data_IF_933721095738
#
_entry.id   IF_933721095738
#
_cell.length_a   1.000
_cell.length_b   1.000
_cell.length_c   1.000
_cell.angle_alpha   90.00
_cell.angle_beta   90.00
_cell.angle_gamma   90.00
#
_symmetry.space_group_name_H-M   'P 1'
#
loop_
_entity.id
_entity.type
_entity.pdbx_description
1 polymer ?
#
# COMPACT_ATOMS: atom_id res chain seq x y z
N UNK A 1 -46.29 -41.60 -11.76
CA UNK A 1 -47.25 -41.95 -10.92
C UNK A 1 -47.31 -41.11 -10.04
N UNK A 2 -48.09 -40.64 -9.10
CA UNK A 2 -48.28 -39.75 -8.31
C UNK A 2 -47.61 -38.56 -8.15
N UNK A 3 -47.58 -37.32 -8.00
CA UNK A 3 -48.88 -36.45 -7.23
C UNK A 3 -48.50 -36.32 -5.70
N UNK A 4 -48.07 -34.92 -5.47
CA UNK A 4 -48.86 -33.96 -4.26
C UNK A 4 -47.96 -32.84 -4.05
N UNK A 5 -47.77 -31.85 -4.22
CA UNK A 5 -48.68 -30.44 -4.03
C UNK A 5 -48.84 -30.28 -2.08
N UNK A 6 -48.48 -29.37 -2.22
CA UNK A 6 -49.31 -28.24 -1.19
C UNK A 6 -48.34 -26.89 -0.44
N UNK A 7 -48.38 -25.87 -0.15
CA UNK A 7 -49.15 -25.09 -0.13
C UNK A 7 -49.49 -23.88 0.29
N UNK A 8 -49.22 -22.42 0.00
CA UNK A 8 -49.37 -21.10 0.99
C UNK A 8 -48.69 -20.54 1.84
N UNK A 9 -48.84 -19.19 2.30
CA UNK A 9 -49.31 -18.58 2.56
C UNK A 9 -48.61 -17.13 2.32
N UNK A 10 -49.66 -15.90 1.76
CA UNK A 10 -48.88 -14.45 1.90
C UNK A 10 -49.88 -14.18 3.09
N UNK A 11 -49.10 -12.87 3.41
CA UNK A 11 -49.22 -11.32 4.35
C UNK A 11 -49.37 -10.49 4.14
N UNK A 12 -50.06 -9.36 3.31
CA UNK A 12 -50.43 -8.01 3.25
C UNK A 12 -50.52 -7.30 4.34
N UNK A 13 -49.83 -6.37 4.79
CA UNK A 13 -50.42 -5.20 5.30
C UNK A 13 -49.99 -3.68 4.81
N UNK A 14 -51.44 -3.11 4.72
CA UNK A 14 -51.28 -1.40 4.49
C UNK A 14 -52.01 -0.74 5.44
N UNK A 15 -51.76 0.54 5.34
CA UNK A 15 -52.52 1.65 5.98
C UNK A 15 -52.07 2.24 6.98
N UNK A 16 -51.92 3.60 7.45
CA UNK A 16 -52.30 4.73 7.33
C UNK A 16 -51.89 5.82 7.55
N UNK A 17 -52.02 7.19 7.10
CA UNK A 17 -51.93 8.50 7.07
C UNK A 17 -52.53 9.05 7.86
N UNK A 18 -51.83 10.16 9.12
CA UNK A 18 -52.77 11.40 9.57
C UNK A 18 -52.02 12.61 9.62
N UNK A 19 -52.49 13.43 9.09
CA UNK A 19 -52.46 15.08 9.76
C UNK A 19 -52.67 15.42 10.82
N UNK A 20 -52.62 16.52 11.30
CA UNK A 20 -52.67 17.65 11.84
C UNK A 20 -52.50 18.97 11.95
N UNK A 21 -53.36 19.91 12.04
CA UNK A 21 -53.35 21.12 11.89
C UNK A 21 -53.25 21.66 12.97
N UNK A 22 -53.49 23.05 13.81
CA UNK A 22 -54.15 24.27 14.62
C UNK A 22 -53.12 24.29 15.44
N UNK A 23 -52.83 25.57 16.13
CA UNK A 23 -53.66 26.94 16.20
C UNK A 23 -52.65 28.41 16.44
N UNK A 24 -53.03 29.28 15.93
CA UNK A 24 -52.81 30.74 15.77
C UNK A 24 -52.55 31.20 17.70
N UNK A 25 -50.86 32.13 18.02
CA UNK A 25 -51.32 32.96 19.04
C UNK A 25 -50.65 34.20 18.31
N UNK A 26 -51.46 35.24 18.68
CA UNK A 26 -50.84 37.31 18.52
C UNK A 26 -49.87 37.22 19.97
N UNK A 27 -49.22 38.16 19.61
CA UNK A 27 -48.21 39.66 19.91
C UNK A 27 -47.66 39.24 21.09
N UNK A 28 -46.70 40.07 21.91
CA UNK A 28 -46.28 41.20 21.57
C UNK A 28 -45.40 42.19 21.03
N UNK A 29 -44.66 43.28 20.42
CA UNK A 29 -44.12 44.29 19.74
C UNK A 29 -43.04 44.07 20.48
N UNK A 30 -41.62 44.29 19.90
CA UNK A 30 -40.27 44.36 20.36
C UNK A 30 -39.40 45.18 19.52
N UNK A 31 -38.67 46.57 19.42
CA UNK A 31 -38.09 47.49 18.40
C UNK A 31 -37.01 46.59 17.57
N UNK A 32 -36.94 47.44 16.62
CA UNK A 32 -36.60 46.88 15.10
C UNK A 32 -35.35 47.63 15.47
N UNK A 33 -33.90 47.02 15.20
CA UNK A 33 -32.47 47.50 14.94
C UNK A 33 -32.67 47.75 13.71
N UNK A 34 -31.54 48.62 12.87
CA UNK A 34 -31.07 49.32 11.61
C UNK A 34 -30.95 47.92 10.56
N UNK A 35 -32.44 47.85 9.90
CA UNK A 35 -31.84 46.67 8.70
C UNK A 35 -30.82 47.32 7.78
N UNK A 36 -29.72 46.53 7.59
CA UNK A 36 -29.57 46.08 6.08
C UNK A 36 -30.13 45.74 4.96
N UNK A 37 -30.19 46.62 3.83
CA UNK A 37 -31.07 46.39 2.91
C UNK A 37 -30.24 45.22 1.74
N UNK A 38 -29.95 43.87 2.52
CA UNK A 38 -29.43 42.85 1.44
C UNK A 38 -30.61 42.68 0.37
N UNK A 39 -30.18 43.38 -1.02
CA UNK A 39 -30.80 43.31 -2.03
C UNK A 39 -30.43 41.63 -2.85
N UNK A 40 -31.47 40.44 -2.47
CA UNK A 40 -30.93 39.09 -3.04
C UNK A 40 -31.06 39.17 -4.65
N UNK A 41 -30.75 39.43 -5.38
CA UNK A 41 -31.17 38.93 -6.47
C UNK A 41 -30.86 37.55 -7.01
N UNK A 42 -32.07 37.04 -7.18
CA UNK A 42 -31.89 35.42 -7.37
C UNK A 42 -31.91 34.87 -9.17
N UNK A 43 -30.31 35.05 -9.57
CA UNK A 43 -30.05 34.44 -10.61
C UNK A 43 -29.27 32.97 -9.94
N UNK A 44 -29.35 32.22 -10.88
CA UNK A 44 -29.11 30.36 -10.52
C UNK A 44 -27.39 30.89 -10.94
N UNK A 45 -26.71 30.06 -9.84
CA UNK A 45 -25.54 29.63 -9.44
C UNK A 45 -24.61 30.55 -8.77
N UNK A 46 -24.35 30.18 -7.96
CA UNK A 46 -23.37 31.51 -6.82
C UNK A 46 -23.86 32.93 -6.43
N UNK A 47 -24.25 32.87 -4.94
CA UNK A 47 -24.26 34.08 -4.03
C UNK A 47 -23.22 34.84 -4.25
N UNK A 48 -23.27 36.05 -5.07
CA UNK A 48 -22.29 37.13 -5.44
C UNK A 48 -22.75 38.12 -3.85
N UNK A 49 -21.56 38.43 -3.08
CA UNK A 49 -21.48 39.51 -1.99
C UNK A 49 -20.87 40.57 -2.51
N UNK A 50 -21.69 41.84 -2.33
CA UNK A 50 -21.25 43.47 -2.77
C UNK A 50 -21.05 44.14 -1.42
N UNK A 51 -19.88 44.16 -1.09
CA UNK A 51 -19.54 44.72 0.11
C UNK A 51 -19.29 46.36 -0.32
N UNK A 52 -20.64 47.29 -0.06
CA UNK A 52 -19.94 49.10 -0.41
C UNK A 52 -19.82 49.31 1.11
N UNK A 53 -18.38 49.83 1.59
CA UNK A 53 -18.42 50.50 2.00
C UNK A 53 -18.23 52.42 2.00
N UNK A 54 -19.39 52.85 2.24
CA UNK A 54 -19.30 54.38 2.07
C UNK A 54 -18.74 55.30 3.15
N UNK A 55 -17.80 56.06 2.57
CA UNK A 55 -16.91 57.45 3.54
C UNK A 55 -17.73 58.68 2.96
N UNK A 56 -18.22 58.96 3.76
CA UNK A 56 -19.31 60.32 3.86
C UNK A 56 -17.70 61.44 3.56
N UNK A 57 -17.09 61.74 2.35
CA UNK A 57 -16.39 63.01 1.36
C UNK A 57 -16.83 63.32 0.37
N UNK A 58 -17.05 64.18 -0.25
CA UNK A 58 -17.31 64.60 -1.64
C UNK A 58 -16.17 63.78 -2.13
N UNK A 59 -16.65 63.57 -3.80
CA UNK A 59 -16.14 62.72 -4.67
C UNK A 59 -15.22 61.83 -4.39
N UNK A 60 -15.62 60.58 -4.39
CA UNK A 60 -14.86 59.14 -4.87
C UNK A 60 -15.13 58.73 -5.92
N UNK A 61 -14.85 57.92 -7.43
CA UNK A 61 -15.64 56.95 -7.93
C UNK A 61 -15.06 55.97 -7.41
N UNK A 62 -16.28 54.68 -7.41
CA UNK A 62 -16.69 53.68 -6.58
C UNK A 62 -15.64 52.34 -7.77
N UNK A 63 -14.21 51.91 -7.32
CA UNK A 63 -14.41 50.95 -7.46
C UNK A 63 -14.41 49.81 -6.89
N UNK A 64 -15.38 48.59 -8.07
CA UNK A 64 -15.33 47.60 -7.10
C UNK A 64 -14.40 46.53 -7.57
N UNK A 65 -13.99 46.13 -6.84
CA UNK A 65 -13.04 44.70 -6.92
C UNK A 65 -14.20 43.56 -6.82
N UNK A 66 -14.72 42.60 -8.09
CA UNK A 66 -15.71 41.65 -7.97
C UNK A 66 -14.07 40.24 -6.96
N UNK A 67 -14.22 40.03 -6.02
CA UNK A 67 -13.60 39.00 -5.23
C UNK A 67 -14.38 38.04 -5.29
N UNK A 68 -14.00 36.90 -6.27
CA UNK A 68 -14.85 35.72 -6.53
C UNK A 68 -14.06 34.43 -5.30
N UNK A 69 -15.05 34.85 -3.90
CA UNK A 69 -14.73 33.28 -3.28
C UNK A 69 -15.18 32.38 -3.91
N UNK A 70 -13.72 31.53 -4.16
CA UNK A 70 -14.21 30.29 -4.31
C UNK A 70 -14.40 29.14 -3.50
N UNK A 71 -15.74 28.39 -3.47
CA UNK A 71 -15.76 27.72 -1.96
C UNK A 71 -14.19 26.57 -1.63
N UNK A 72 -13.81 27.21 -0.56
CA UNK A 72 -12.80 26.14 -0.01
C UNK A 72 -13.60 24.63 -0.10
N UNK A 73 -12.76 23.58 -0.96
CA UNK A 73 -13.34 22.17 -0.92
C UNK A 73 -13.12 22.15 0.63
N UNK A 74 -13.73 21.35 1.23
CA UNK A 74 -13.62 20.74 3.07
C UNK A 74 -11.90 19.87 2.21
N UNK A 75 -10.67 20.21 3.29
CA UNK A 75 -9.39 19.66 3.69
C UNK A 75 -10.07 17.60 3.50
N UNK A 76 -9.51 17.18 2.84
CA UNK A 76 -9.90 15.73 2.65
C UNK A 76 -9.12 15.70 4.02
N UNK A 77 -9.85 14.50 4.96
CA UNK A 77 -9.19 14.01 6.20
C UNK A 77 -7.81 13.61 5.91
N UNK A 78 -6.65 13.46 6.96
CA UNK A 78 -5.47 13.83 6.91
C UNK A 78 -5.05 11.94 6.48
N UNK A 79 -4.10 11.77 5.91
CA UNK A 79 -4.22 10.23 5.91
C UNK A 79 -3.94 9.22 6.62
N UNK A 80 -4.67 8.07 7.09
CA UNK A 80 -4.46 7.44 8.23
C UNK A 80 -3.05 6.85 8.01
N UNK A 81 -2.63 6.70 6.55
CA UNK A 81 -1.48 6.36 6.45
C UNK A 81 0.21 7.07 6.82
N UNK A 82 -0.16 8.43 7.26
CA UNK A 82 1.01 9.39 6.68
C UNK A 82 1.53 9.99 8.14
N UNK A 83 0.29 9.12 9.29
CA UNK A 83 0.70 9.79 10.71
C UNK A 83 2.20 8.83 11.11
N UNK A 84 3.40 9.62 11.79
CA UNK A 84 4.34 9.26 12.37
C UNK A 84 4.09 8.09 13.30
N UNK A 85 4.83 6.65 13.08
CA UNK A 85 4.62 5.75 14.05
C UNK A 85 2.89 4.68 12.99
N UNK A 86 2.74 5.42 12.16
CA UNK A 86 2.17 4.48 11.56
C UNK A 86 2.26 3.03 10.89
N UNK A 87 3.61 2.18 10.70
CA UNK A 87 4.29 1.36 10.22
C UNK A 87 4.66 0.57 11.64
N UNK A 88 4.48 1.65 12.56
CA UNK A 88 4.86 0.43 14.19
C UNK A 88 3.61 -0.25 14.58
N UNK A 89 2.38 0.43 13.75
CA UNK A 89 1.38 0.10 14.60
C UNK A 89 1.08 -1.60 13.76
N UNK A 90 1.21 -0.91 12.00
CA UNK A 90 0.63 -2.12 11.46
C UNK A 90 2.33 -3.27 11.70
N UNK A 91 2.99 -2.66 11.57
CA UNK A 91 4.41 -3.99 11.71
C UNK A 91 3.65 -4.77 13.21
N UNK A 92 3.63 -3.94 14.35
CA UNK A 92 3.43 -4.89 15.52
C UNK A 92 2.04 -5.93 15.51
N UNK A 93 1.53 -5.56 15.19
CA UNK A 93 -0.13 -6.51 14.48
C UNK A 93 0.06 -7.66 13.39
N UNK A 94 1.35 -7.18 12.15
CA UNK A 94 1.36 -8.13 11.42
C UNK A 94 2.46 -9.32 11.90
N UNK A 95 2.86 -8.92 12.54
CA UNK A 95 4.06 -9.63 13.29
C UNK A 95 3.35 -11.05 13.74
N UNK A 96 2.10 -11.00 14.39
CA UNK A 96 1.20 -12.03 14.97
C UNK A 96 0.57 -13.00 13.71
N UNK A 97 0.87 -13.02 12.89
CA UNK A 97 0.35 -13.66 11.17
C UNK A 97 1.18 -14.05 10.58
N UNK A 98 2.73 -13.65 10.49
CA UNK A 98 3.64 -14.03 9.79
C UNK A 98 3.57 -15.42 9.23
N UNK A 99 2.65 -16.73 9.96
CA UNK A 99 2.51 -17.72 9.06
C UNK A 99 1.73 -17.93 7.82
N UNK A 100 0.72 -16.82 8.20
CA UNK A 100 -0.16 -16.68 6.77
C UNK A 100 0.70 -16.20 5.55
N UNK A 101 1.85 -15.29 5.59
CA UNK A 101 2.24 -14.48 3.97
C UNK A 101 3.25 -15.51 3.78
N UNK A 102 3.25 -16.95 4.60
CA UNK A 102 3.84 -18.03 3.28
C UNK A 102 3.08 -18.60 2.12
N UNK A 103 4.19 -19.09 1.01
CA UNK A 103 3.44 -19.84 0.04
C UNK A 103 3.30 -21.45 1.00
N UNK A 104 2.77 -22.48 0.32
CA UNK A 104 2.95 -23.95 0.59
C UNK A 104 4.28 -24.11 -0.08
N UNK A 105 4.50 -25.21 1.04
CA UNK A 105 5.90 -25.73 0.82
C UNK A 105 7.08 -24.50 1.27
N UNK A 106 6.69 -23.29 1.97
CA UNK A 106 7.35 -22.80 2.12
C UNK A 106 9.08 -23.38 2.10
N UNK A 107 10.09 -22.64 1.47
CA UNK A 107 11.43 -23.03 3.00
C UNK A 107 12.16 -21.79 3.45
N UNK A 108 12.12 -22.40 4.59
CA UNK A 108 12.40 -21.72 5.39
C UNK A 108 13.90 -21.43 5.53
N UNK A 109 14.38 -20.24 5.20
CA UNK A 109 15.76 -19.82 5.23
C UNK A 109 16.29 -19.13 6.14
N UNK A 110 17.42 -19.09 6.79
CA UNK A 110 18.17 -17.87 7.82
C UNK A 110 18.45 -16.50 7.14
N UNK A 111 18.67 -15.56 7.43
CA UNK A 111 19.00 -14.42 6.87
C UNK A 111 20.35 -14.72 8.07
N UNK A 112 21.01 -14.99 7.11
CA UNK A 112 22.40 -15.49 7.10
C UNK A 112 23.63 -14.30 6.25
N UNK A 113 23.52 -13.45 6.08
CA UNK A 113 23.65 -11.89 5.68
C UNK A 113 24.97 -11.12 6.40
N UNK A 114 25.10 -10.29 6.35
CA UNK A 114 25.84 -9.31 7.71
C UNK A 114 24.94 -9.24 8.61
N UNK A 115 26.12 -8.80 9.56
CA UNK A 115 25.33 -8.16 11.06
C UNK A 115 24.18 -7.47 11.05
N UNK A 116 24.71 -6.42 10.18
CA UNK A 116 23.56 -5.76 9.77
C UNK A 116 22.21 -6.04 8.91
N UNK A 117 22.25 -6.72 8.63
CA UNK A 117 21.03 -7.48 7.73
C UNK A 117 20.43 -6.82 7.02
N UNK A 118 21.38 -6.72 5.59
CA UNK A 118 21.57 -6.16 4.22
C UNK A 118 21.64 -6.88 2.70
N UNK A 119 21.68 -8.09 3.64
CA UNK A 119 21.61 -8.94 2.53
C UNK A 119 21.12 -10.61 2.71
N UNK A 120 21.11 -11.20 2.41
CA UNK A 120 21.21 -12.93 2.52
C UNK A 120 22.38 -13.37 1.76
N UNK A 121 23.14 -14.06 2.48
CA UNK A 121 24.71 -14.42 1.75
C UNK A 121 24.50 -16.05 0.89
N UNK A 122 23.79 -16.69 1.61
CA UNK A 122 23.38 -18.23 1.14
C UNK A 122 21.60 -18.33 1.22
N UNK A 123 21.08 -18.04 2.10
CA UNK A 123 19.44 -18.48 2.45
C UNK A 123 19.44 -19.60 2.85
N UNK A 124 20.39 -20.88 3.52
CA UNK A 124 20.64 -21.80 3.95
C UNK A 124 19.98 -22.99 2.67
N UNK A 125 21.62 -23.36 1.93
CA UNK A 125 21.47 -24.27 0.83
C UNK A 125 21.37 -23.61 -0.52
N UNK A 126 21.76 -22.28 -1.08
CA UNK A 126 22.34 -21.75 -2.43
C UNK A 126 21.01 -21.49 -2.74
N UNK A 127 20.49 -20.63 -1.60
CA UNK A 127 19.38 -19.64 -2.22
C UNK A 127 19.71 -18.50 -2.97
N UNK A 128 20.82 -18.12 -2.32
CA UNK A 128 21.37 -17.10 -3.11
C UNK A 128 23.36 -17.32 -2.94
N UNK A 129 23.67 -15.94 -3.48
CA UNK A 129 25.04 -15.96 -3.64
C UNK A 129 25.33 -14.52 -3.63
N UNK A 130 25.26 -14.23 -2.04
CA UNK A 130 25.05 -12.60 -1.55
C UNK A 130 24.04 -11.55 -2.68
N UNK A 131 22.87 -11.70 -2.26
CA UNK A 131 22.34 -11.21 -2.99
C UNK A 131 20.97 -10.42 -2.47
N UNK A 132 19.23 -10.24 -2.40
CA UNK A 132 18.72 -9.95 -2.22
C UNK A 132 19.08 -8.85 -1.35
N UNK A 133 19.61 -7.49 -1.77
CA UNK A 133 19.49 -6.08 -1.90
C UNK A 133 18.49 -5.19 -1.82
N UNK A 134 17.55 -4.98 -0.89
CA UNK A 134 16.22 -4.67 -1.28
C UNK A 134 16.68 -3.14 -0.97
N UNK A 135 16.32 -2.06 -2.34
CA UNK A 135 16.04 -0.95 -1.50
C UNK A 135 15.03 -0.54 -2.23
N UNK A 136 14.82 0.92 -1.10
CA UNK A 136 13.31 1.63 -2.16
C UNK A 136 13.91 2.06 -3.74
N UNK A 137 12.42 2.19 -4.39
CA UNK A 137 12.95 3.59 -5.61
C UNK A 137 13.07 4.17 -5.27
N UNK A 138 14.19 4.69 -5.55
CA UNK A 138 14.33 6.37 -5.09
C UNK A 138 13.49 7.17 -5.45
N UNK A 139 13.42 8.34 -4.49
CA UNK A 139 13.04 9.74 -5.04
C UNK A 139 13.57 10.30 -6.15
N UNK A 140 14.36 10.03 -6.34
CA UNK A 140 15.42 10.63 -7.59
C UNK A 140 15.12 9.98 -9.42
N UNK A 141 14.06 9.22 -8.71
CA UNK A 141 13.88 7.95 -9.47
C UNK A 141 15.66 6.96 -10.04
N UNK A 142 16.55 6.89 -9.89
CA UNK A 142 17.56 6.12 -9.91
C UNK A 142 17.33 4.79 -10.12
N UNK A 143 17.14 3.74 -11.12
CA UNK A 143 17.83 2.03 -10.95
C UNK A 143 18.78 2.49 -10.62
N UNK A 144 19.51 1.32 -9.90
CA UNK A 144 20.98 0.67 -9.34
C UNK A 144 21.10 -0.04 -10.51
N UNK A 145 22.25 -0.93 -10.24
CA UNK A 145 22.58 -1.71 -11.53
C UNK A 145 22.71 -3.39 -10.74
N UNK A 146 20.90 -3.69 -10.68
CA UNK A 146 20.51 -4.93 -10.05
C UNK A 146 21.38 -6.33 -9.98
N UNK A 147 22.50 -6.48 -10.58
CA UNK A 147 23.01 -7.21 -11.45
C UNK A 147 24.31 -7.34 -10.78
N UNK A 148 25.04 -6.56 -9.43
CA UNK A 148 26.12 -6.12 -8.72
C UNK A 148 25.75 -7.01 -7.61
N UNK A 149 27.03 -7.72 -7.44
CA UNK A 149 27.35 -8.36 -5.95
C UNK A 149 27.49 -7.51 -4.66
N UNK A 150 28.17 -6.58 -5.51
CA UNK A 150 28.99 -5.97 -4.17
C UNK A 150 27.99 -4.62 -3.95
N UNK A 151 27.55 -4.94 -2.61
CA UNK A 151 27.23 -3.80 -1.53
C UNK A 151 26.90 -2.69 -1.38
N UNK A 152 27.49 -1.81 -2.09
CA UNK A 152 28.22 -0.11 -2.38
C UNK A 152 27.71 0.07 -3.81
N UNK A 153 26.83 -0.92 -4.51
CA UNK A 153 26.11 -0.42 -5.84
C UNK A 153 24.57 -0.33 -5.10
N UNK A 154 24.53 -0.31 -4.01
CA UNK A 154 23.04 -0.25 -3.52
C UNK A 154 23.27 0.79 -1.91
N UNK A 155 23.60 1.94 -1.61
CA UNK A 155 23.82 3.03 -0.72
C UNK A 155 22.22 2.95 -0.27
N UNK A 156 21.28 3.26 -0.80
CA UNK A 156 19.86 2.99 0.26
C UNK A 156 19.30 1.77 0.11
N UNK A 157 20.11 0.85 0.42
CA UNK A 157 19.41 -0.28 1.01
C UNK A 157 19.54 -0.57 2.35
N UNK A 158 18.13 -1.12 2.61
CA UNK A 158 17.74 -1.15 3.77
C UNK A 158 18.11 -2.35 4.82
N UNK A 159 18.33 -2.04 6.09
CA UNK A 159 18.31 -3.53 6.83
C UNK A 159 16.75 -4.14 7.25
N UNK A 160 17.18 -5.28 7.60
CA UNK A 160 15.97 -5.78 7.67
C UNK A 160 15.98 -6.34 9.11
N UNK A 161 17.03 -6.01 10.13
CA UNK A 161 17.10 -5.44 11.16
C UNK A 161 15.76 -4.43 12.05
N UNK A 162 15.96 -3.60 11.08
CA UNK A 162 15.05 -2.30 11.33
C UNK A 162 13.55 -2.85 12.08
N UNK A 163 13.74 -3.11 12.82
CA UNK A 163 11.63 -3.59 13.37
C UNK A 163 11.44 -2.56 13.86
N UNK A 164 11.55 -0.88 13.62
CA UNK A 164 10.99 0.12 14.15
C UNK A 164 11.20 1.20 12.88
N UNK A 165 9.58 2.14 13.08
CA UNK A 165 10.02 2.71 11.68
C UNK A 165 11.18 3.52 11.60
N UNK A 166 11.58 3.25 10.46
CA UNK A 166 12.36 4.46 10.36
C UNK A 166 12.33 5.05 8.94
N UNK A 167 13.57 6.40 8.35
CA UNK A 167 13.49 7.15 7.43
C UNK A 167 14.82 6.42 6.31
N UNK A 168 14.82 5.95 5.24
CA UNK A 168 15.57 5.75 3.91
C UNK A 168 15.13 7.18 2.89
N UNK A 169 16.06 7.35 1.99
CA UNK A 169 15.87 7.99 0.48
C UNK A 169 15.14 9.49 1.07
N UNK A 170 15.87 9.94 2.04
CA UNK A 170 15.01 10.80 2.33
C UNK A 170 13.92 11.50 3.17
N UNK A 171 12.95 10.44 2.92
CA UNK A 171 11.74 10.57 3.11
C UNK A 171 10.74 9.66 3.20
N UNK A 172 11.60 8.28 2.96
CA UNK A 172 10.50 7.04 2.26
C UNK A 172 10.98 6.13 4.10
N UNK A 173 9.40 6.36 5.00
CA UNK A 173 9.70 5.36 6.17
C UNK A 173 9.33 3.82 5.81
N UNK A 174 10.35 3.19 6.45
CA UNK A 174 10.14 1.81 6.45
C UNK A 174 10.08 0.77 7.80
N UNK A 175 9.53 -0.18 7.73
CA UNK A 175 10.09 -1.16 8.38
C UNK A 175 10.44 -2.68 8.17
N UNK A 176 10.96 -3.00 8.96
CA UNK A 176 11.22 -5.17 8.36
C UNK A 176 10.08 -5.78 9.61
N UNK A 177 9.58 -6.91 9.80
CA UNK A 177 8.31 -7.33 10.01
C UNK A 177 9.11 -8.50 10.93
N UNK A 178 10.31 -8.95 10.36
CA UNK A 178 10.87 -10.03 10.95
C UNK A 178 11.99 -10.40 10.78
N UNK A 179 13.76 -10.54 11.31
CA UNK A 179 14.33 -11.21 11.33
C UNK A 179 14.89 -11.66 11.99
N UNK A 180 14.84 -12.74 11.91
CA UNK A 180 16.01 -13.80 13.32
C UNK A 180 17.24 -14.44 12.69
N UNK A 181 18.01 -13.20 12.94
CA UNK A 181 19.64 -13.38 12.93
C UNK A 181 20.16 -15.15 13.30
N UNK A 182 20.68 -16.15 12.32
CA UNK A 182 21.28 -17.04 12.51
C UNK A 182 22.44 -17.57 11.70
N UNK A 183 23.72 -16.96 11.95
CA UNK A 183 25.14 -16.92 11.83
C UNK A 183 25.45 -18.38 11.16
N UNK A 184 24.87 -19.64 11.76
CA UNK A 184 24.98 -20.80 11.61
C UNK A 184 24.49 -21.41 10.09
N UNK A 185 25.12 -22.05 9.37
CA UNK A 185 24.47 -22.29 7.63
C UNK A 185 24.35 -24.11 8.79
N UNK A 186 23.62 -24.02 9.89
CA UNK A 186 23.73 -25.58 10.60
C UNK A 186 22.72 -25.95 11.17
N UNK A 187 21.97 -24.68 11.36
CA UNK A 187 20.94 -24.83 11.72
C UNK A 187 20.00 -26.08 11.10
N UNK A 188 19.01 -27.07 12.08
CA UNK A 188 18.13 -27.64 10.94
C UNK A 188 17.21 -26.70 10.50
N UNK A 189 17.29 -26.79 8.70
CA UNK A 189 15.77 -26.08 8.52
C UNK A 189 14.91 -27.38 8.86
N UNK A 190 13.95 -26.73 9.60
CA UNK A 190 12.76 -26.91 9.59
C UNK A 190 12.02 -26.25 11.03
N UNK A 191 12.36 -25.04 10.83
CA UNK A 191 12.18 -24.36 12.61
C UNK A 191 11.40 -23.29 11.68
N UNK A 192 10.01 -23.95 11.63
CA UNK A 192 8.58 -23.06 11.40
C UNK A 192 8.69 -21.55 11.51
N UNK A 193 9.70 -21.27 12.68
CA UNK A 193 9.25 -19.81 13.31
C UNK A 193 9.99 -19.11 12.44
N UNK A 194 10.76 -19.47 11.32
CA UNK A 194 11.29 -18.37 9.93
C UNK A 194 10.55 -18.12 9.34
N UNK A 195 10.06 -17.15 9.60
CA UNK A 195 9.08 -16.47 8.35
C UNK A 195 9.60 -15.59 7.16
N UNK A 196 8.47 -15.48 6.03
CA UNK A 196 9.09 -14.77 5.15
C UNK A 196 9.61 -13.34 5.46
N UNK A 197 10.98 -13.02 4.65
CA UNK A 197 11.57 -11.89 5.00
C UNK A 197 10.09 -10.66 4.30
N UNK A 198 9.70 -9.80 5.25
CA UNK A 198 8.44 -8.95 4.59
C UNK A 198 9.19 -7.40 5.09
N UNK A 199 9.25 -6.49 4.10
CA UNK A 199 9.17 -5.14 4.44
C UNK A 199 8.12 -3.94 4.02
N UNK A 200 7.60 -3.51 4.75
CA UNK A 200 6.70 -2.61 4.27
C UNK A 200 7.84 -1.12 4.70
N UNK A 201 7.04 -0.41 3.78
CA UNK A 201 7.39 1.33 3.56
C UNK A 201 6.05 2.33 3.30
N UNK A 202 6.36 3.12 3.08
CA UNK A 202 5.21 4.36 2.14
C UNK A 202 6.14 5.61 2.13
N UNK A 203 5.85 6.24 1.43
CA UNK A 203 5.69 7.87 1.44
C UNK A 203 4.09 8.51 1.27
N UNK A 204 4.39 9.65 1.30
CA UNK A 204 3.30 10.49 1.66
C UNK A 204 3.26 11.29 0.32
N UNK A 205 4.20 11.82 -0.15
CA UNK A 205 4.60 12.26 -1.67
C UNK A 205 5.30 11.77 -1.77
N UNK A 206 5.39 11.20 -3.30
CA UNK A 206 7.15 10.31 -4.79
C UNK A 206 6.58 9.47 -4.84
N UNK A 207 7.16 8.62 -5.79
CA UNK A 207 7.76 7.22 -6.27
C UNK A 207 7.78 6.81 -5.12
N UNK A 208 6.70 5.34 -5.08
CA UNK A 208 7.13 4.28 -4.16
C UNK A 208 7.05 3.19 -4.81
N UNK A 209 8.27 2.36 -3.65
CA UNK A 209 8.33 0.75 -4.51
C UNK A 209 9.55 0.07 -4.19
N UNK A 210 10.35 -0.94 -4.60
CA UNK A 210 11.25 -1.45 -4.28
C UNK A 210 12.09 -1.91 -5.48
N UNK A 211 13.39 -1.93 -5.34
CA UNK A 211 13.86 -2.65 -6.22
C UNK A 211 15.07 -3.63 -5.31
N UNK A 212 15.59 -4.84 -6.22
CA UNK A 212 16.06 -6.19 -5.26
C UNK A 212 17.21 -6.02 -6.32
N UNK A 213 18.25 -6.57 -6.00
CA UNK A 213 19.59 -6.77 -6.63
C UNK A 213 20.31 -8.13 -6.16
N UNK A 214 21.83 -8.13 -6.43
CA UNK A 214 22.45 -9.19 -6.44
C UNK A 214 22.49 -10.38 -6.90
N UNK A 215 23.18 -11.43 -6.81
CA UNK A 215 23.53 -12.68 -7.57
C UNK A 215 22.38 -13.80 -6.53
N UNK A 216 21.25 -14.38 -7.37
CA UNK A 216 20.35 -15.59 -7.06
C UNK A 216 21.74 -16.71 -7.60
N UNK A 217 21.91 -17.16 -6.87
CA UNK A 217 22.55 -18.51 -6.60
C UNK A 217 22.34 -19.60 -7.46
N UNK A 218 21.93 -19.43 -9.06
CA UNK A 218 21.34 -20.32 -9.62
C UNK A 218 22.14 -20.84 -10.78
N UNK A 219 23.54 -20.22 -10.68
CA UNK A 219 24.61 -20.47 -11.50
C UNK A 219 24.18 -20.86 -12.98
N UNK A 220 23.41 -20.08 -13.56
CA UNK A 220 23.00 -19.74 -15.15
C UNK A 220 21.81 -21.18 -15.37
N UNK A 221 21.83 -21.77 -14.40
CA UNK A 221 20.75 -22.93 -14.36
C UNK A 221 19.53 -22.36 -14.17
N UNK A 222 18.55 -23.10 -14.79
CA UNK A 222 17.01 -22.92 -14.07
C UNK A 222 16.31 -21.97 -14.98
N UNK A 223 15.08 -21.87 -14.76
CA UNK A 223 13.95 -20.88 -15.34
C UNK A 223 13.54 -19.51 -14.32
N UNK A 224 13.22 -18.37 -15.41
CA UNK A 224 12.84 -16.85 -14.66
C UNK A 224 11.39 -17.00 -14.85
N UNK A 225 10.64 -15.98 -14.48
CA UNK A 225 9.48 -15.82 -14.71
C UNK A 225 9.29 -14.13 -13.78
N UNK A 226 8.62 -13.13 -14.65
CA UNK A 226 8.49 -12.33 -13.97
C UNK A 226 6.92 -11.60 -14.45
N UNK A 227 5.70 -11.23 -13.49
CA UNK A 227 4.64 -10.81 -14.11
C UNK A 227 4.03 -10.42 -13.14
N UNK A 228 2.78 -10.15 -13.42
CA UNK A 228 1.63 -9.29 -12.68
C UNK A 228 0.96 -10.33 -12.03
N UNK A 229 0.39 -10.06 -10.74
CA UNK A 229 -0.64 -10.75 -10.01
C UNK A 229 -2.02 -10.02 -9.79
N UNK A 230 -1.45 -8.42 -9.94
CA UNK A 230 -2.90 -7.53 -10.02
C UNK A 230 -2.28 -6.11 -10.63
N UNK A 231 -3.31 -5.64 -11.39
CA UNK A 231 -3.01 -4.64 -11.83
C UNK A 231 -4.11 -3.47 -11.47
N UNK A 232 -4.08 -2.98 -10.22
CA UNK A 232 -5.50 -2.43 -10.23
C UNK A 232 -6.58 -2.88 -9.09
N UNK A 233 -6.06 -4.24 -9.14
CA UNK A 233 -7.98 -4.50 -8.90
C UNK A 233 -8.14 -4.23 -7.06
N UNK A 234 -9.69 -4.24 -7.03
CA UNK A 234 -9.48 -4.24 -5.34
C UNK A 234 -9.45 -5.35 -4.99
N UNK A 235 -8.82 -5.59 -3.50
CA UNK A 235 -8.84 -6.75 -2.60
C UNK A 235 -8.95 -6.00 -1.31
N UNK A 236 -10.06 -6.94 -0.28
CA UNK A 236 -10.33 -6.44 0.95
C UNK A 236 -10.22 -4.45 1.21
N UNK A 237 -11.06 -4.02 0.41
CA UNK A 237 -11.07 -2.61 0.33
C UNK A 237 -9.59 -1.91 -0.39
N UNK A 238 -8.36 -2.16 -0.61
CA UNK A 238 -7.41 -1.77 -0.81
C UNK A 238 -7.30 -2.00 -2.48
N UNK A 239 -6.79 -0.78 -3.32
CA UNK A 239 -6.83 -0.95 -4.89
C UNK A 239 -5.43 -1.80 -4.44
N UNK A 240 -5.01 -2.51 -5.17
CA UNK A 240 -3.87 -3.39 -5.36
C UNK A 240 -3.08 -3.60 -7.00
N UNK A 241 -1.86 -3.17 -6.74
CA UNK A 241 -0.61 -3.59 -7.82
C UNK A 241 0.11 -4.71 -6.93
N UNK A 242 0.39 -5.71 -7.71
CA UNK A 242 1.19 -7.18 -7.36
C UNK A 242 1.61 -7.02 -8.42
N UNK A 243 3.44 -7.86 -8.68
CA UNK A 243 4.18 -8.55 -9.41
C UNK A 243 5.15 -9.25 -8.47
N UNK A 244 5.64 -9.78 -9.57
CA UNK A 244 6.43 -10.81 -9.12
C UNK A 244 8.01 -11.01 -10.05
N UNK A 245 8.97 -11.24 -8.90
CA UNK A 245 9.79 -12.47 -9.97
C UNK A 245 10.00 -13.56 -9.51
N UNK A 246 10.28 -14.75 -10.11
CA UNK A 246 10.44 -16.38 -9.91
C UNK A 246 11.68 -16.80 -10.19
N UNK A 247 12.55 -17.16 -9.91
CA UNK A 247 13.67 -18.52 -10.22
C UNK A 247 13.89 -19.73 -9.92
N UNK A 248 13.48 -20.65 -10.31
CA UNK A 248 12.81 -21.90 -9.86
C UNK A 248 13.66 -22.94 -11.13
N UNK A 249 13.91 -24.12 -10.61
CA UNK A 249 13.95 -25.05 -11.34
C UNK A 249 15.84 -25.53 -11.51
N UNK A 250 16.81 -24.53 -10.32
CA UNK A 250 17.79 -24.26 -10.91
C UNK A 250 18.65 -25.58 -9.98
N UNK A 251 18.08 -26.58 -9.30
CA UNK A 251 18.33 -27.66 -8.16
C UNK A 251 18.16 -26.49 -7.11
N UNK A 252 18.47 -25.49 -7.47
CA UNK A 252 18.20 -24.69 -5.78
C UNK A 252 16.52 -24.11 -5.09
N UNK A 253 16.56 -24.06 -3.84
CA UNK A 253 15.10 -23.36 -3.50
C UNK A 253 14.71 -22.27 -4.42
N UNK A 254 13.48 -22.02 -4.43
CA UNK A 254 12.80 -21.40 -5.13
C UNK A 254 12.90 -19.84 -4.90
N UNK A 255 13.74 -18.69 -5.96
CA UNK A 255 13.51 -17.36 -5.10
C UNK A 255 11.96 -16.86 -5.73
N UNK A 256 11.02 -16.08 -4.74
CA UNK A 256 10.04 -15.53 -5.80
C UNK A 256 10.07 -14.49 -5.06
N UNK A 257 11.00 -12.61 -5.86
CA UNK A 257 10.49 -11.73 -5.07
C UNK A 257 9.05 -10.94 -5.30
N UNK A 258 8.26 -11.15 -4.48
CA UNK A 258 7.01 -10.11 -4.24
C UNK A 258 6.70 -8.75 -4.02
N UNK A 259 6.24 -8.17 -4.52
CA UNK A 259 6.52 -6.38 -4.79
C UNK A 259 4.83 -6.10 -4.92
N UNK A 260 4.57 -5.79 -3.87
CA UNK A 260 3.24 -5.14 -3.17
C UNK A 260 2.52 -4.14 -3.39
N UNK A 261 2.04 -2.73 -3.70
CA UNK A 261 1.65 -1.83 -4.00
C UNK A 261 0.11 -1.20 -3.19
N UNK A 262 0.02 -0.96 -2.03
CA UNK A 262 -1.50 -0.87 -1.43
C UNK A 262 -1.93 0.87 -1.33
N UNK A 263 -2.64 1.67 -2.20
CA UNK A 263 -3.59 2.34 -2.07
C UNK A 263 -4.96 2.57 -1.27
N UNK A 264 -5.78 2.59 -0.66
CA UNK A 264 -6.91 2.62 0.21
C UNK A 264 -7.92 4.36 0.36
N UNK A 265 -8.90 4.29 -0.24
CA UNK A 265 -9.64 5.65 0.19
C UNK A 265 -9.53 6.32 1.23
N UNK A 266 -9.71 5.97 2.57
CA UNK A 266 -9.32 6.35 4.11
C UNK A 266 -7.60 7.17 3.90
N UNK A 267 -7.05 7.09 2.98
CA UNK A 267 -5.49 7.38 2.79
C UNK A 267 -5.57 8.49 1.88
N UNK A 268 -6.72 8.78 1.37
CA UNK A 268 -6.82 9.09 -0.21
C UNK A 268 -5.22 9.27 -1.06
N UNK A 269 -5.36 7.84 -0.97
CA UNK A 269 -3.92 7.13 -2.03
C UNK A 269 -4.25 7.64 -3.60
N UNK A 270 -3.43 8.10 -4.70
CA UNK A 270 -3.01 8.40 -5.51
C UNK A 270 -1.69 7.57 -5.81
N UNK A 271 -2.07 6.40 -6.94
CA UNK A 271 -1.07 6.03 -7.66
C UNK A 271 -0.77 7.13 -8.69
N UNK A 272 0.66 7.07 -9.07
CA UNK A 272 1.70 7.42 -10.27
C UNK A 272 1.43 6.51 -11.36
N UNK A 273 2.17 6.62 -12.42
CA UNK A 273 2.19 5.21 -13.29
C UNK A 273 2.94 4.13 -12.60
N UNK A 274 2.34 3.03 -12.19
CA UNK A 274 2.81 1.38 -12.01
C UNK A 274 3.70 1.18 -13.13
N UNK A 275 5.09 0.87 -12.58
CA UNK A 275 6.17 0.37 -13.78
C UNK A 275 6.67 -1.04 -12.89
N UNK A 276 7.10 -1.80 -13.53
CA UNK A 276 7.28 -3.20 -13.03
C UNK A 276 8.98 -3.74 -14.40
N UNK A 277 9.65 -4.05 -13.30
CA UNK A 277 10.76 -4.71 -14.46
C UNK A 277 10.59 -5.55 -15.55
N UNK A 278 10.66 -5.69 -16.91
CA UNK A 278 10.14 -6.58 -17.72
C UNK A 278 11.01 -7.86 -17.43
N UNK A 279 10.41 -8.73 -18.05
CA UNK A 279 10.86 -10.19 -18.07
C UNK A 279 12.14 -10.37 -18.70
N UNK A 280 13.44 -10.73 -17.59
CA UNK A 280 14.73 -10.87 -17.66
C UNK A 280 15.29 -12.68 -17.44
N UNK A 281 15.42 -13.44 -18.85
CA UNK A 281 16.13 -14.79 -18.41
C UNK A 281 17.44 -15.18 -17.95
N UNK A 282 17.90 -13.81 -16.73
CA UNK A 282 18.93 -14.07 -16.34
C UNK A 282 18.58 -14.30 -14.74
N UNK A 283 19.21 -16.06 -14.49
CA UNK A 283 19.21 -16.37 -13.43
C UNK A 283 19.72 -16.12 -12.56
N UNK A 284 21.11 -15.68 -12.47
CA UNK A 284 22.35 -15.24 -11.59
C UNK A 284 21.67 -14.23 -11.05
N UNK A 285 20.69 -13.51 -11.15
CA UNK A 285 20.38 -12.34 -10.79
C UNK A 285 18.91 -12.06 -10.31
N UNK A 286 18.58 -11.25 -8.62
CA UNK A 286 17.35 -11.28 -8.24
C UNK A 286 16.71 -10.13 -9.21
N UNK A 287 17.48 -8.98 -10.09
CA UNK A 287 16.62 -8.37 -11.02
C UNK A 287 15.83 -7.79 -10.91
N UNK A 288 15.10 -7.04 -9.99
CA UNK A 288 13.15 -7.15 -9.90
C UNK A 288 13.56 -5.59 -9.32
N UNK A 289 12.32 -4.78 -10.16
CA UNK A 289 11.62 -3.82 -9.11
C UNK A 289 10.06 -4.05 -10.01
N UNK A 290 9.76 -3.17 -8.83
CA UNK A 290 8.15 -2.62 -9.15
C UNK A 290 8.14 -1.37 -8.28
N UNK A 291 7.15 -0.12 -8.60
CA UNK A 291 6.83 0.79 -8.48
C UNK A 291 5.85 2.01 -8.57
N UNK A 292 4.70 2.88 -8.16
CA UNK A 292 4.37 3.83 -8.63
C UNK A 292 4.96 5.05 -8.51
N UNK A 293 5.05 5.74 -9.83
CA UNK A 293 6.27 6.77 -10.01
C UNK A 293 5.66 8.00 -9.81
N UNK A 294 6.16 9.20 -10.52
CA UNK A 294 5.54 10.68 -10.23
C UNK A 294 4.10 10.90 -10.06
N UNK A 295 3.74 11.44 -8.96
CA UNK A 295 2.47 11.99 -8.83
C UNK A 295 2.10 10.51 -7.70
N UNK A 296 2.71 9.72 -7.34
CA UNK A 296 1.91 9.05 -6.22
C UNK A 296 1.87 9.61 -4.62
N UNK A 297 0.95 9.30 -4.09
CA UNK A 297 0.32 9.76 -3.02
C UNK A 297 0.01 8.43 -1.77
N UNK A 298 0.05 8.82 -0.41
CA UNK A 298 -0.21 7.81 0.69
C UNK A 298 -0.48 6.54 0.13
N UNK A 299 0.75 6.57 -0.54
CA UNK A 299 0.94 4.78 -1.40
C UNK A 299 1.93 3.99 -0.33
N UNK A 300 1.16 2.72 0.15
CA UNK A 300 2.07 1.21 0.94
C UNK A 300 2.97 0.52 0.40
N UNK A 301 4.14 0.15 0.18
CA UNK A 301 5.20 -0.31 -0.63
C UNK A 301 5.32 -1.82 0.58
N UNK A 302 5.23 -3.19 -0.06
CA UNK A 302 5.61 -4.26 0.72
C UNK A 302 6.31 -5.03 -0.20
N UNK A 303 7.14 -5.68 0.22
CA UNK A 303 8.28 -6.41 -0.34
C UNK A 303 8.07 -7.90 0.43
N UNK A 304 7.80 -9.00 0.26
CA UNK A 304 8.11 -10.09 0.63
C UNK A 304 8.63 -11.20 -0.28
N UNK A 305 9.86 -11.71 0.48
CA UNK A 305 10.59 -12.89 0.06
C UNK A 305 9.62 -14.38 -0.13
N UNK A 306 9.17 -14.23 -0.79
CA UNK A 306 8.28 -16.14 -0.81
C UNK A 306 9.53 -17.15 -1.92
N UNK A 307 9.24 -18.46 -1.34
CA UNK A 307 10.22 -19.53 -1.49
C UNK A 307 9.76 -21.12 -1.46
N UNK A 308 10.02 -21.70 -2.26
CA UNK A 308 9.95 -23.29 -2.44
C UNK A 308 11.56 -24.28 -1.85
N UNK A 309 10.94 -25.12 -1.44
CA UNK A 309 12.21 -26.08 -0.84
C UNK A 309 12.50 -27.04 -2.60
N UNK A 310 13.98 -27.18 -2.63
CA UNK A 310 14.69 -27.62 -3.49
C UNK A 310 13.90 -28.70 -4.95
N UNK A 311 12.78 -29.55 -3.39
CA UNK A 311 12.23 -30.74 -4.31
C UNK A 311 10.92 -30.76 -4.35
N UNK A 312 10.57 -29.11 -4.69
CA UNK A 312 9.43 -28.57 -4.88
C UNK A 312 9.67 -27.46 -6.10
N UNK A 313 11.02 -27.14 -6.24
CA UNK A 313 11.33 -25.65 -7.19
C UNK A 313 11.28 -26.31 -8.63
N UNK A 314 10.66 -27.64 -9.05
CA UNK A 314 10.44 -27.53 -10.27
C UNK A 314 9.54 -26.92 -11.19
N UNK A 315 8.70 -26.26 -10.21
CA UNK A 315 7.43 -25.47 -10.50
C UNK A 315 7.67 -24.05 -9.56
N UNK A 316 6.88 -22.89 -10.47
CA UNK A 316 7.43 -21.71 -9.78
C UNK A 316 6.14 -21.33 -9.06
N UNK A 317 6.26 -21.07 -7.82
CA UNK A 317 4.74 -20.68 -6.71
C UNK A 317 3.45 -19.98 -7.73
N UNK A 318 2.62 -20.74 -7.90
CA UNK A 318 1.39 -20.59 -8.39
C UNK A 318 0.87 -19.07 -8.30
N UNK A 319 0.17 -18.44 -9.35
CA UNK A 319 -0.42 -17.19 -8.95
C UNK A 319 -1.32 -17.05 -7.90
N UNK A 320 -2.36 -18.40 -7.84
CA UNK A 320 -3.00 -18.42 -6.83
C UNK A 320 -2.42 -18.49 -5.27
N UNK A 321 -1.49 -19.19 -5.08
CA UNK A 321 -0.58 -18.93 -3.65
C UNK A 321 -0.31 -17.57 -3.08
N UNK A 322 0.11 -16.55 -4.57
CA UNK A 322 0.58 -15.39 -4.49
C UNK A 322 -0.61 -14.29 -4.17
N UNK A 323 -1.79 -14.49 -4.66
CA UNK A 323 -2.99 -14.15 -4.62
C UNK A 323 -3.94 -14.32 -3.02
N UNK A 324 -2.90 -15.36 -2.45
CA UNK A 324 -3.84 -15.83 -1.19
C UNK A 324 -2.73 -15.16 -0.30
N UNK A 325 -1.45 -14.59 -0.42
CA UNK A 325 -0.35 -14.37 0.58
C UNK A 325 -0.57 -12.93 0.41
N UNK A 326 -1.51 -12.60 -0.83
CA UNK A 326 -1.99 -10.71 -0.79
C UNK A 326 -3.25 -10.36 -0.38
N UNK A 327 -4.32 -11.24 -0.29
CA UNK A 327 -5.13 -11.17 0.60
C UNK A 327 -4.87 -11.39 2.03
N UNK A 328 -4.48 -12.25 2.50
CA UNK A 328 -3.81 -12.35 4.00
C UNK A 328 -3.35 -11.14 4.47
N UNK A 329 -2.09 -10.66 4.06
CA UNK A 329 -1.47 -9.50 4.46
C UNK A 329 -2.24 -8.40 4.35
N UNK A 330 -3.24 -8.03 3.18
CA UNK A 330 -4.05 -6.47 3.28
C UNK A 330 -5.28 -6.88 4.05
N UNK A 331 -5.53 -8.12 4.30
CA UNK A 331 -6.58 -8.71 5.33
C UNK A 331 -6.28 -7.94 6.65
N UNK A 332 -4.95 -8.29 7.15
CA UNK A 332 -4.53 -7.89 8.65
C UNK A 332 -3.17 -6.55 8.70
N UNK A 333 -3.64 -5.59 7.66
CA UNK A 333 -3.24 -4.63 7.38
C UNK A 333 -4.48 -3.95 7.62
N UNK A 334 -5.97 -4.03 7.07
CA UNK A 334 -7.08 -3.54 7.46
C UNK A 334 -7.14 -3.48 8.83
N UNK A 335 -7.12 -5.22 9.13
CA UNK A 335 -7.45 -4.78 10.58
C UNK A 335 -6.66 -4.20 11.68
N UNK A 336 -5.61 -3.94 11.46
CA UNK A 336 -4.40 -3.22 12.08
C UNK A 336 -5.11 -1.92 12.20
N UNK A 337 -5.25 -1.02 11.34
CA UNK A 337 -5.50 0.10 10.98
C UNK A 337 -6.93 0.24 11.23
N UNK A 338 -8.00 -0.49 11.46
CA UNK A 338 -9.45 -0.15 11.54
C UNK A 338 -10.15 0.55 10.49
N UNK A 339 -9.66 -0.05 9.14
CA UNK A 339 -10.00 0.43 7.23
C UNK A 339 -11.40 -0.12 7.14
#
# INVERSE_FOLDING_TARGET
MSNRDTSFTTFLLQRQNRLHAGFYKQRPTYAIPSQELMLQIKTGNLPIYTHCTGSSSTTPACNCNTVVDTPSVPRSSPSLLCNTGSLNTIAAYLRNYMTEFRNSNFWAYPCDGDAGGNYITDGGHDMFDTANFVTPWLLSGTLYNLTSTNISSYPERISYTTTSETIVDTNLNYVSLGWIYAPNNGLPQADQSFHPLTVIGYRCSGPVGWQIGGNAGADGSGNTITGYVYTGATVNGFQVHAGYRQIYNANDPTICNLIILLGHPSWNSVFGPVSIQPHVSNTDSSQFYMYSGVGSENILGIYILLSKDRNYATTPIPNIELETVISNITNRIKESMSL
#
